data_IF_467761046320
#
_entry.id   IF_467761046320
#
_cell.length_a   1.000
_cell.length_b   1.000
_cell.length_c   1.000
_cell.angle_alpha   90.00
_cell.angle_beta   90.00
_cell.angle_gamma   90.00
#
_symmetry.space_group_name_H-M   'P 1'
#
loop_
_entity.id
_entity.type
_entity.pdbx_description
1 polymer ?
#
# COMPACT_ATOMS: atom_id res chain seq x y z
N UNK A 1 36.20 9.12 -5.23
CA UNK A 1 35.55 7.75 -4.90
C UNK A 1 34.62 7.95 -4.22
N UNK A 2 34.22 9.52 -3.66
CA UNK A 2 33.40 10.03 -3.15
C UNK A 2 32.30 10.79 -3.88
N UNK A 3 32.09 10.73 -5.09
CA UNK A 3 31.20 11.67 -6.37
C UNK A 3 29.87 10.37 -6.61
N UNK A 4 30.93 9.00 -7.04
CA UNK A 4 30.43 8.08 -7.62
C UNK A 4 29.19 7.66 -6.90
N UNK A 5 29.80 7.06 -5.06
CA UNK A 5 28.53 6.97 -4.01
C UNK A 5 27.48 8.07 -4.14
N UNK A 6 27.78 9.13 -4.00
CA UNK A 6 27.04 10.31 -3.94
C UNK A 6 25.76 10.68 -5.15
N UNK A 7 26.65 9.65 -6.20
CA UNK A 7 25.61 9.86 -7.61
C UNK A 7 24.50 8.44 -7.66
N UNK A 8 25.02 7.17 -6.96
CA UNK A 8 24.75 6.07 -6.59
C UNK A 8 23.02 6.53 -5.11
N UNK A 9 23.79 6.86 -4.81
CA UNK A 9 22.72 7.40 -3.35
C UNK A 9 21.59 8.08 -4.31
N UNK A 10 21.83 9.40 -4.76
CA UNK A 10 20.82 10.36 -5.35
C UNK A 10 19.93 9.22 -6.60
N UNK A 11 20.81 8.61 -7.10
CA UNK A 11 19.84 7.37 -7.89
C UNK A 11 18.65 6.19 -7.38
N UNK A 12 19.01 5.73 -6.27
CA UNK A 12 18.49 4.96 -5.69
C UNK A 12 17.58 5.64 -4.55
N UNK A 13 17.82 7.13 -4.44
CA UNK A 13 16.44 7.74 -3.80
C UNK A 13 15.64 7.95 -4.96
N UNK A 14 15.72 8.53 -5.91
CA UNK A 14 15.32 9.28 -7.10
C UNK A 14 14.48 7.77 -7.70
N UNK A 15 14.86 6.54 -7.91
CA UNK A 15 14.42 5.36 -8.48
C UNK A 15 13.18 4.75 -6.93
N UNK A 16 13.96 4.98 -5.82
CA UNK A 16 13.05 4.62 -5.15
C UNK A 16 11.38 5.87 -4.73
N UNK A 17 11.69 6.82 -4.91
CA UNK A 17 10.48 8.06 -4.65
C UNK A 17 9.69 8.33 -5.91
N UNK A 18 10.15 7.17 -7.26
CA UNK A 18 9.63 7.30 -8.40
C UNK A 18 8.53 6.15 -8.77
N UNK A 19 9.15 5.02 -8.03
CA UNK A 19 8.71 3.60 -7.72
C UNK A 19 7.04 4.16 -6.65
N UNK A 20 7.47 4.59 -5.85
CA UNK A 20 6.82 4.70 -4.73
C UNK A 20 5.81 5.84 -5.06
N UNK A 21 5.64 6.19 -5.98
CA UNK A 21 4.68 7.83 -6.31
C UNK A 21 3.53 7.41 -7.97
N UNK A 22 4.77 7.21 -8.40
CA UNK A 22 3.97 7.47 -10.03
C UNK A 22 2.95 6.17 -9.93
N UNK A 23 3.05 5.05 -9.66
CA UNK A 23 2.13 4.36 -10.14
C UNK A 23 0.49 4.31 -9.44
N UNK A 24 0.74 4.94 -8.35
CA UNK A 24 -0.05 5.32 -7.73
C UNK A 24 -0.77 6.88 -8.24
N UNK A 25 -0.09 7.38 -8.34
CA UNK A 25 -0.30 9.03 -9.35
C UNK A 25 -1.35 8.53 -10.04
N UNK A 26 -0.58 8.03 -11.23
CA UNK A 26 -1.40 7.31 -12.72
C UNK A 26 -2.50 7.00 -12.58
N UNK A 27 -3.02 5.85 -11.43
CA UNK A 27 -3.57 5.03 -10.99
C UNK A 27 -4.87 5.88 -10.53
N UNK A 28 -4.32 7.00 -9.45
CA UNK A 28 -5.80 8.14 -9.15
C UNK A 28 -5.99 8.80 -10.74
N UNK A 29 -5.59 9.44 -11.28
CA UNK A 29 -5.47 10.18 -12.65
C UNK A 29 -6.50 9.17 -13.97
N UNK A 30 -6.36 7.91 -13.65
CA UNK A 30 -6.86 6.92 -14.22
C UNK A 30 -7.94 6.76 -13.94
N UNK A 31 -8.54 6.78 -12.78
CA UNK A 31 -9.68 5.87 -12.15
C UNK A 31 -10.79 7.11 -11.19
N UNK A 32 -9.99 8.27 -10.43
CA UNK A 32 -10.20 9.49 -10.28
C UNK A 32 -10.48 10.47 -10.48
N UNK A 33 -11.17 11.42 -10.71
CA UNK A 33 -11.19 12.70 -11.34
C UNK A 33 -10.25 13.35 -10.67
N UNK A 34 -9.64 14.32 -11.92
CA UNK A 34 -8.90 15.69 -11.43
C UNK A 34 -9.18 16.37 -10.25
N UNK A 35 -10.15 16.88 -10.31
CA UNK A 35 -10.66 17.57 -9.43
C UNK A 35 -11.13 17.74 -8.15
N UNK A 36 -11.48 16.05 -7.93
CA UNK A 36 -11.98 15.24 -6.73
C UNK A 36 -11.22 15.22 -5.34
N UNK A 37 -9.77 15.48 -5.74
CA UNK A 37 -8.91 15.53 -4.72
C UNK A 37 -7.92 16.77 -4.70
N UNK A 38 -6.90 16.99 -2.86
CA UNK A 38 -6.23 18.42 -3.22
C UNK A 38 -5.19 17.98 -3.72
N UNK A 39 -3.82 18.05 -3.75
CA UNK A 39 -2.46 18.43 -4.31
C UNK A 39 -2.19 16.91 -3.37
N UNK A 40 -2.68 17.20 -2.00
CA UNK A 40 -1.60 16.57 -0.68
C UNK A 40 -2.17 15.84 -1.01
N UNK A 41 -3.57 15.68 -0.82
CA UNK A 41 -4.21 13.91 -0.80
C UNK A 41 -3.68 13.20 -2.00
N UNK A 42 -3.33 13.75 -3.11
CA UNK A 42 -2.82 12.82 -3.92
C UNK A 42 -1.42 12.20 -3.85
N UNK A 43 -0.70 13.53 -3.01
CA UNK A 43 0.62 13.03 -2.61
C UNK A 43 0.25 11.96 -2.21
N UNK A 44 -0.48 11.85 -0.71
CA UNK A 44 -0.71 10.79 0.35
C UNK A 44 -1.02 9.46 -0.19
N UNK A 45 -2.14 9.66 -0.94
CA UNK A 45 -3.06 8.52 -1.51
C UNK A 45 -2.23 8.03 -2.88
N UNK A 46 -0.92 8.40 -3.29
CA UNK A 46 0.05 7.73 -4.01
C UNK A 46 0.89 6.90 -3.74
N UNK A 47 0.91 7.39 -2.69
CA UNK A 47 2.37 6.00 -2.00
C UNK A 47 1.21 4.56 -1.87
N UNK A 48 0.57 4.60 -0.77
CA UNK A 48 -0.30 3.43 -0.23
C UNK A 48 -0.93 2.63 -1.80
N UNK A 49 -0.91 3.48 -2.66
CA UNK A 49 -1.69 2.74 -4.16
C UNK A 49 -0.35 2.47 -4.84
N UNK A 50 0.24 2.79 -4.62
CA UNK A 50 1.69 2.73 -5.75
C UNK A 50 1.90 1.19 -5.11
N UNK A 51 2.28 0.59 -3.60
CA UNK A 51 2.44 -0.57 -2.74
C UNK A 51 1.64 -1.34 -3.36
N UNK A 52 0.50 -0.99 -2.97
CA UNK A 52 -0.55 -2.15 -3.66
C UNK A 52 -0.02 -2.45 -5.07
N UNK A 53 -0.51 -1.87 -5.95
CA UNK A 53 -0.82 -2.23 -7.39
C UNK A 53 0.85 -2.73 -7.47
N UNK A 54 2.16 -2.15 -7.14
CA UNK A 54 3.55 -3.40 -7.29
C UNK A 54 3.22 -4.70 -6.68
N UNK A 55 2.51 -4.92 -5.21
CA UNK A 55 2.62 -6.16 -5.29
C UNK A 55 1.89 -7.01 -5.68
N UNK A 56 0.27 -6.40 -6.40
CA UNK A 56 -0.51 -7.27 -7.21
C UNK A 56 0.43 -7.42 -8.35
N UNK A 57 1.52 -6.58 -9.12
CA UNK A 57 1.88 -6.86 -10.12
C UNK A 57 3.19 -7.79 -10.00
N UNK A 58 3.74 -7.80 -9.06
CA UNK A 58 4.54 -8.76 -8.09
C UNK A 58 3.99 -10.09 -8.03
N UNK A 59 2.98 -10.39 -7.16
CA UNK A 59 2.25 -11.71 -7.13
C UNK A 59 2.00 -12.36 -8.32
N UNK A 60 1.20 -11.18 -9.45
CA UNK A 60 0.78 -11.98 -10.56
C UNK A 60 2.10 -12.46 -11.27
N UNK A 61 3.05 -11.99 -11.62
CA UNK A 61 4.90 -12.30 -12.09
C UNK A 61 5.29 -13.85 -11.09
N UNK A 62 4.72 -13.52 -10.19
CA UNK A 62 5.12 -15.21 -9.20
C UNK A 62 3.89 -16.68 -9.38
N UNK A 63 2.83 -16.02 -9.71
CA UNK A 63 1.54 -16.74 -10.35
C UNK A 63 2.04 -17.43 -11.59
N UNK A 64 2.38 -16.60 -12.42
CA UNK A 64 3.04 -17.05 -13.98
C UNK A 64 4.54 -17.59 -14.13
N UNK A 65 5.06 -17.74 -12.62
CA UNK A 65 6.32 -18.21 -12.55
C UNK A 65 7.67 -17.17 -13.63
N UNK A 66 7.43 -16.34 -13.98
CA UNK A 66 8.16 -15.45 -14.12
C UNK A 66 9.24 -15.07 -13.35
N UNK A 67 10.43 -15.33 -13.71
CA UNK A 67 11.37 -15.04 -12.53
C UNK A 67 12.00 -13.47 -12.15
N UNK A 68 11.86 -12.84 -10.71
CA UNK A 68 12.19 -11.59 -10.64
C UNK A 68 13.63 -11.41 -10.38
N UNK A 69 13.62 -10.91 -11.48
CA UNK A 69 15.12 -10.25 -12.27
C UNK A 69 14.67 -9.27 -12.29
N UNK A 70 15.86 -8.00 -12.42
CA UNK A 70 16.23 -6.62 -12.17
C UNK A 70 15.35 -6.30 -13.85
N UNK A 71 15.81 -6.88 -14.69
CA UNK A 71 14.90 -6.57 -16.18
C UNK A 71 13.44 -6.77 -16.06
N UNK A 72 12.88 -7.46 -15.61
CA UNK A 72 11.39 -8.38 -15.20
C UNK A 72 10.64 -6.70 -15.14
N UNK A 73 11.57 -6.28 -13.64
CA UNK A 73 10.68 -5.55 -12.56
C UNK A 73 10.95 -4.18 -13.62
N UNK A 74 11.65 -3.77 -13.99
CA UNK A 74 11.61 -2.63 -14.90
C UNK A 74 10.56 -2.52 -16.13
N UNK A 75 10.80 -4.16 -16.99
CA UNK A 75 8.96 -4.11 -17.67
C UNK A 75 7.79 -4.16 -17.17
N UNK A 76 8.03 -4.68 -15.90
CA UNK A 76 7.21 -4.92 -15.27
C UNK A 76 6.34 -3.66 -15.25
N UNK A 77 7.26 -2.45 -14.37
CA UNK A 77 6.72 -1.09 -14.19
C UNK A 77 6.44 -0.09 -15.24
N UNK A 78 6.97 -0.60 -16.41
CA UNK A 78 6.72 0.29 -17.44
C UNK A 78 5.18 -0.09 -17.81
N UNK A 79 4.79 -1.65 -17.79
CA UNK A 79 3.58 -2.05 -18.38
C UNK A 79 2.39 -1.50 -17.58
N UNK A 80 2.48 -1.31 -16.19
CA UNK A 80 1.62 -1.14 -14.96
C UNK A 80 1.43 0.36 -15.81
N UNK A 81 2.73 1.66 -15.89
CA UNK A 81 2.44 2.78 -15.82
C UNK A 81 1.92 2.85 -17.59
N UNK A 82 2.40 2.02 -19.02
CA UNK A 82 1.50 1.92 -19.67
C UNK A 82 0.21 2.28 -19.76
N UNK A 83 -0.15 1.00 -18.81
CA UNK A 83 -1.37 0.54 -18.86
C UNK A 83 -2.70 1.75 -17.93
N UNK A 84 -2.09 1.87 -17.54
CA UNK A 84 -2.55 3.36 -16.23
C UNK A 84 -2.61 4.48 -17.32
N UNK A 85 -1.63 4.73 -18.23
CA UNK A 85 -1.58 5.93 -19.10
C UNK A 85 -2.53 5.96 -20.11
N UNK A 86 -3.05 4.65 -20.61
CA UNK A 86 -3.50 4.52 -21.79
C UNK A 86 -5.44 4.64 -21.16
N UNK A 87 -5.44 4.11 -20.18
CA UNK A 87 -6.41 4.29 -19.26
C UNK A 87 -6.77 5.10 -18.93
N UNK A 88 -6.15 6.58 -18.67
CA UNK A 88 -6.34 7.99 -18.16
C UNK A 88 -6.92 8.84 -19.78
N UNK A 89 -5.82 8.23 -20.88
CA UNK A 89 -5.99 8.87 -22.24
C UNK A 89 -7.44 8.32 -22.55
N UNK A 90 -7.82 7.94 -22.63
CA UNK A 90 -9.01 7.03 -23.03
C UNK A 90 -10.28 7.94 -22.22
N UNK A 91 -10.19 7.95 -20.83
CA UNK A 91 -11.21 8.78 -20.19
C UNK A 91 -11.72 10.44 -20.48
N UNK A 92 -11.20 10.71 -21.53
CA UNK A 92 -11.01 12.36 -22.03
C UNK A 92 -12.92 12.86 -22.21
N UNK A 93 -13.64 12.16 -20.75
CA UNK A 93 -15.41 12.98 -21.14
C UNK A 93 -14.94 13.94 -19.64
N UNK A 94 -15.30 14.94 -20.00
CA UNK A 94 -15.38 15.92 -18.60
C UNK A 94 -16.81 15.49 -18.21
N UNK A 95 -17.06 15.13 -16.97
CA UNK A 95 -18.31 15.19 -16.18
C UNK A 95 -18.24 16.60 -15.02
N UNK A 96 -19.60 17.27 -15.15
CA UNK A 96 -19.57 18.45 -14.41
C UNK A 96 -19.38 18.43 -12.78
N UNK A 97 -18.81 19.37 -12.57
CA UNK A 97 -18.44 19.87 -11.27
C UNK A 97 -19.33 19.88 -10.09
N UNK A 98 -19.44 18.62 -9.46
CA UNK A 98 -20.51 18.31 -8.11
C UNK A 98 -19.90 18.30 -7.00
N UNK A 99 -19.35 19.74 -6.43
CA UNK A 99 -18.40 20.51 -5.08
C UNK A 99 -19.18 19.43 -3.80
N UNK A 100 -20.04 18.30 -3.66
CA UNK A 100 -20.77 17.81 -2.40
C UNK A 100 -20.15 16.53 -2.43
N UNK A 101 -20.12 16.08 -0.95
CA UNK A 101 -19.44 15.03 -0.09
C UNK A 101 -18.00 14.28 -0.52
N UNK A 102 -17.15 14.09 0.17
CA UNK A 102 -16.21 13.04 -0.11
C UNK A 102 -16.60 12.19 0.98
N UNK A 103 -17.57 11.48 1.14
CA UNK A 103 -18.34 10.49 1.80
C UNK A 103 -19.74 10.23 0.91
N UNK A 104 -19.86 10.32 -0.69
CA UNK A 104 -20.98 9.82 -1.05
C UNK A 104 -20.41 8.82 -1.93
N UNK A 105 -20.25 7.87 -1.44
CA UNK A 105 -19.86 6.13 -2.15
C UNK A 105 -21.00 5.57 -2.70
N UNK A 106 -20.65 5.64 -3.84
CA UNK A 106 -22.05 4.37 -4.38
C UNK A 106 -22.37 3.32 -3.87
N UNK A 107 -23.22 2.37 -4.17
CA UNK A 107 -23.90 1.73 -3.39
C UNK A 107 -23.05 0.30 -3.84
N UNK A 108 -22.22 0.22 -5.06
CA UNK A 108 -21.01 -0.48 -5.78
C UNK A 108 -19.81 -0.50 -4.55
N UNK A 109 -19.57 0.73 -4.75
CA UNK A 109 -18.42 1.34 -3.78
C UNK A 109 -18.30 0.57 -2.76
N UNK A 110 -19.35 0.92 -1.60
CA UNK A 110 -19.55 0.56 -0.06
C UNK A 110 -19.38 -0.88 -0.42
N UNK A 111 -19.77 -1.76 -1.35
CA UNK A 111 -19.81 -3.19 -1.65
C UNK A 111 -18.08 -4.00 -1.57
N UNK A 112 -17.69 -2.85 -2.91
CA UNK A 112 -16.45 -3.11 -2.91
C UNK A 112 -14.96 -2.96 -1.79
N UNK A 113 -15.65 -1.53 -0.80
CA UNK A 113 -14.75 -1.28 0.38
C UNK A 113 -14.97 -2.54 1.56
N UNK A 114 -16.50 -3.05 1.86
CA UNK A 114 -16.65 -3.98 2.34
C UNK A 114 -16.01 -5.41 2.14
N UNK A 115 -16.31 -5.60 0.69
CA UNK A 115 -15.49 -6.78 0.36
C UNK A 115 -13.98 -6.69 0.69
N UNK A 116 -12.66 -6.02 0.36
CA UNK A 116 -11.75 -5.55 0.39
C UNK A 116 -11.80 -5.71 1.89
N UNK A 117 -12.09 -4.91 3.11
CA UNK A 117 -11.82 -5.31 4.40
C UNK A 117 -12.03 -6.51 5.20
N UNK A 118 -13.18 -7.08 4.40
CA UNK A 118 -13.25 -8.32 4.91
C UNK A 118 -12.05 -9.82 4.33
N UNK A 119 -11.78 -9.16 2.85
CA UNK A 119 -10.49 -10.27 2.24
C UNK A 119 -9.74 -9.92 3.21
N UNK A 120 -9.20 -8.74 3.28
CA UNK A 120 -8.00 -8.06 4.31
C UNK A 120 -8.35 -8.66 5.61
N UNK A 121 -9.14 -9.16 6.12
CA UNK A 121 -9.00 -9.72 7.51
C UNK A 121 -9.04 -11.54 7.37
N UNK A 122 -9.40 -12.04 6.34
CA UNK A 122 -9.57 -13.42 6.04
C UNK A 122 -7.62 -13.52 5.73
N UNK A 123 -7.40 -12.54 4.96
CA UNK A 123 -6.32 -13.01 4.65
C UNK A 123 -4.73 -13.03 5.59
N UNK A 124 -4.79 -11.50 6.68
CA UNK A 124 -4.59 -11.90 7.68
C UNK A 124 -4.52 -12.89 8.32
N UNK A 125 -5.82 -13.05 9.04
CA UNK A 125 -5.97 -14.12 9.96
C UNK A 125 -5.58 -15.63 9.04
N UNK A 126 -5.67 -15.93 7.99
CA UNK A 126 -4.97 -16.99 7.46
C UNK A 126 -3.56 -16.89 7.75
N UNK A 127 -3.04 -15.85 7.15
CA UNK A 127 -1.75 -15.72 7.97
C UNK A 127 -1.06 -15.61 8.80
N UNK A 128 -1.64 -15.08 9.95
CA UNK A 128 -1.35 -15.55 11.71
C UNK A 128 -1.99 -16.96 12.27
N UNK A 129 -2.63 -17.58 11.42
CA UNK A 129 -3.28 -19.16 11.54
C UNK A 129 -1.52 -20.18 11.46
N UNK A 130 -0.90 -19.57 10.83
CA UNK A 130 0.43 -20.25 10.62
C UNK A 130 1.56 -19.84 11.94
N UNK A 131 0.90 -18.78 12.62
CA UNK A 131 2.19 -17.95 13.37
C UNK A 131 1.41 -17.65 15.21
N UNK A 132 0.57 -18.43 15.70
CA UNK A 132 -0.46 -18.79 16.56
C UNK A 132 0.29 -18.10 17.75
N UNK A 133 1.76 -18.72 17.65
CA UNK A 133 2.84 -17.97 18.60
C UNK A 133 3.62 -16.98 18.57
N UNK A 134 3.96 -16.20 19.41
CA UNK A 134 4.21 -14.28 18.76
C UNK A 134 5.70 -14.90 19.28
N UNK A 135 6.67 -15.23 17.75
CA UNK A 135 7.45 -15.04 17.72
C UNK A 135 8.06 -14.28 17.39
N UNK A 136 7.84 -12.99 18.09
CA UNK A 136 8.44 -11.44 18.13
C UNK A 136 8.60 -11.82 19.52
N UNK A 137 10.00 -11.42 20.49
CA UNK A 137 10.27 -11.40 21.44
C UNK A 137 8.89 -9.83 22.12
N UNK A 138 8.78 -8.73 21.20
CA UNK A 138 7.97 -7.95 22.00
C UNK A 138 6.53 -7.86 22.20
N UNK A 139 6.04 -8.49 20.89
CA UNK A 139 4.57 -8.95 20.76
C UNK A 139 3.91 -9.55 21.63
N UNK A 140 4.69 -11.00 22.21
CA UNK A 140 4.82 -11.70 23.02
C UNK A 140 5.06 -11.24 25.01
N UNK A 141 5.64 -9.82 24.92
CA UNK A 141 5.91 -9.32 26.34
C UNK A 141 4.21 -8.41 26.17
N UNK A 142 4.30 -7.78 25.43
CA UNK A 142 3.06 -6.64 24.82
C UNK A 142 1.93 -7.63 25.53
N UNK A 143 1.70 -8.96 24.50
CA UNK A 143 0.60 -10.06 25.34
C UNK A 143 0.24 -10.64 26.76
N UNK A 144 1.41 -11.00 27.02
CA UNK A 144 1.99 -11.10 28.76
C UNK A 144 1.45 -10.38 29.51
N UNK A 145 1.32 -8.99 29.09
CA UNK A 145 0.74 -7.68 29.47
C UNK A 145 -0.54 -7.68 29.64
N UNK A 146 -0.98 -7.56 28.85
CA UNK A 146 -2.54 -7.67 28.43
C UNK A 146 -3.12 -8.82 29.24
N UNK A 147 -2.69 -10.18 29.08
CA UNK A 147 -2.64 -11.48 29.68
C UNK A 147 -3.16 -11.08 31.27
N UNK A 148 -2.20 -10.26 31.94
CA UNK A 148 -1.70 -10.06 33.15
C UNK A 148 -2.86 -8.92 33.68
N UNK A 149 -3.06 -8.20 32.84
CA UNK A 149 -3.77 -6.87 33.02
C UNK A 149 -5.72 -7.32 33.08
N UNK A 150 -5.35 -8.18 32.76
CA UNK A 150 -7.07 -9.02 32.02
C UNK A 150 -7.03 -9.68 33.50
N UNK A 151 -5.80 -10.51 33.66
CA UNK A 151 -6.44 -11.33 35.47
C UNK A 151 -6.16 -10.68 36.39
N UNK A 152 -5.58 -9.95 36.07
CA UNK A 152 -5.04 -8.97 38.02
C UNK A 152 -5.96 -7.43 37.86
N UNK A 153 -6.52 -7.02 37.22
CA UNK A 153 -7.22 -6.17 36.86
C UNK A 153 -6.61 -4.96 37.58
N UNK A 154 -5.04 -4.85 37.66
CA UNK A 154 -4.44 -4.23 37.97
C UNK A 154 -2.91 -3.50 36.95
N UNK A 155 -2.61 -2.49 37.23
CA UNK A 155 -1.83 -2.00 36.37
C UNK A 155 -0.11 -2.35 36.74
N UNK A 156 0.62 -3.08 35.48
CA UNK A 156 1.70 -3.81 36.32
C UNK A 156 3.10 -2.95 36.46
N UNK A 157 3.47 -3.05 37.27
CA UNK A 157 4.50 -2.64 37.94
C UNK A 157 5.75 -2.84 36.59
N UNK A 158 6.59 -1.92 36.18
CA UNK A 158 7.20 -1.85 35.10
C UNK A 158 8.90 -2.30 35.97
N UNK A 159 9.35 -2.80 36.78
CA UNK A 159 10.84 -2.96 37.26
C UNK A 159 11.73 -3.04 35.96
N UNK A 160 12.11 -1.58 35.63
CA UNK A 160 13.10 -1.98 34.88
C UNK A 160 14.56 -3.58 35.27
N UNK A 161 14.31 -4.22 34.60
CA UNK A 161 15.66 -4.93 34.91
C UNK A 161 16.73 -4.42 34.31
N UNK A 162 17.87 -4.23 35.35
CA UNK A 162 18.70 -3.78 35.18
C UNK A 162 19.65 -4.12 34.43
#
# INVERSE_FOLDING_TARGET
MTDAFFYNQLLFIGVTLACLMIPGYMFLHAFFHTKQFTPLEKCVLSVPLSFALITIAIMIMGAWRIPLDYTHYVIMLCVVCAVLGVGAFIRKKPPQRDTQHLFSFSRTQILLIMAIIVCTVVFKGMFLLQTIFPTATDLGHHLFWVEKIAREHTLPHYEKMK
#
